data_IF_851591843339
#
_entry.id   IF_851591843339
#
_cell.length_a   1.000
_cell.length_b   1.000
_cell.length_c   1.000
_cell.angle_alpha   90.00
_cell.angle_beta   90.00
_cell.angle_gamma   90.00
#
_symmetry.space_group_name_H-M   'P 1'
#
loop_
_entity.id
_entity.type
_entity.pdbx_description
1 polymer ?
#
# COMPACT_ATOMS: atom_id res chain seq x y z
N UNK A 1 18.13 -12.74 9.40
CA UNK A 1 19.27 -11.45 8.97
C UNK A 1 18.75 -10.71 8.27
N UNK A 2 18.56 -9.81 8.30
CA UNK A 2 18.20 -8.32 7.53
C UNK A 2 18.96 -8.45 7.08
N UNK A 3 19.07 -8.48 5.02
CA UNK A 3 20.03 -8.09 4.20
C UNK A 3 20.86 -6.27 4.50
N UNK A 4 20.12 -5.75 5.19
CA UNK A 4 21.11 -4.46 5.36
C UNK A 4 21.64 -4.51 6.17
N UNK A 5 22.12 -5.55 7.17
CA UNK A 5 23.21 -5.84 8.05
C UNK A 5 24.97 -5.91 7.50
N UNK A 6 25.11 -6.14 6.79
CA UNK A 6 26.41 -6.01 5.54
C UNK A 6 26.48 -5.02 4.93
N UNK A 7 25.33 -4.06 4.70
CA UNK A 7 25.77 -2.92 4.10
C UNK A 7 26.14 -1.45 4.69
N UNK A 8 27.71 -0.80 4.10
CA UNK A 8 28.33 -0.14 4.73
C UNK A 8 28.53 0.89 3.79
N UNK A 9 26.99 2.32 3.92
CA UNK A 9 27.23 3.21 3.77
C UNK A 9 28.13 4.72 4.30
N UNK A 10 28.25 5.19 3.95
CA UNK A 10 28.82 6.65 4.97
C UNK A 10 27.70 7.27 5.41
N UNK A 11 28.03 7.33 6.58
CA UNK A 11 27.03 7.82 7.56
C UNK A 11 26.04 7.32 7.56
N UNK A 12 25.82 6.26 7.05
CA UNK A 12 24.34 5.36 7.04
C UNK A 12 24.58 4.38 7.75
N UNK A 13 23.48 3.51 8.45
CA UNK A 13 23.75 2.36 9.18
C UNK A 13 22.52 1.65 9.69
N UNK A 14 22.24 0.41 10.40
CA UNK A 14 21.95 -0.26 11.28
C UNK A 14 21.40 0.55 12.30
N UNK A 15 20.44 0.83 13.32
CA UNK A 15 19.88 0.97 14.04
C UNK A 15 18.49 0.40 14.72
N UNK A 16 18.44 0.58 15.56
CA UNK A 16 17.55 -0.17 16.45
C UNK A 16 16.32 0.69 16.95
N UNK A 17 14.53 0.58 16.59
CA UNK A 17 13.85 1.53 16.77
C UNK A 17 13.41 1.36 18.46
N UNK A 18 13.31 2.27 19.25
CA UNK A 18 13.08 2.21 20.63
C UNK A 18 11.73 1.75 20.57
N UNK A 19 10.80 2.23 19.74
CA UNK A 19 9.06 1.77 20.03
C UNK A 19 8.88 0.39 19.97
N UNK A 20 9.88 0.11 18.99
CA UNK A 20 9.49 -1.55 17.98
C UNK A 20 10.37 -2.60 18.13
N UNK A 21 11.55 -1.96 18.84
CA UNK A 21 12.91 -3.19 19.08
C UNK A 21 13.18 -3.49 17.16
N UNK A 22 12.62 -3.00 16.08
CA UNK A 22 12.63 -3.69 15.10
C UNK A 22 14.10 -2.89 14.56
N UNK A 23 15.02 -3.62 13.84
CA UNK A 23 15.95 -2.84 13.34
C UNK A 23 15.79 -2.16 11.65
N UNK A 24 16.82 -0.41 12.03
CA UNK A 24 15.99 -0.59 10.30
C UNK A 24 17.47 0.43 9.72
N UNK A 25 17.14 0.38 8.62
CA UNK A 25 18.47 0.90 8.18
C UNK A 25 18.51 2.23 8.10
N UNK A 26 19.32 3.31 8.48
CA UNK A 26 19.22 4.37 8.73
C UNK A 26 19.83 5.10 7.57
N UNK A 27 19.23 6.16 6.16
CA UNK A 27 19.69 6.98 5.69
C UNK A 27 20.10 8.31 5.55
N UNK A 28 20.84 8.59 4.98
CA UNK A 28 21.31 10.32 5.78
C UNK A 28 21.35 10.81 4.42
N UNK A 29 20.93 10.41 3.19
CA UNK A 29 21.39 11.41 1.84
C UNK A 29 20.46 10.39 1.01
N UNK A 30 19.90 10.88 -0.13
CA UNK A 30 19.08 10.24 -1.57
C UNK A 30 20.21 9.11 -2.46
N UNK A 31 21.54 9.37 -2.33
CA UNK A 31 22.27 8.50 -2.80
C UNK A 31 22.36 6.67 -2.26
N UNK A 32 22.69 7.27 -0.74
CA UNK A 32 22.34 6.15 0.62
C UNK A 32 20.82 5.90 0.43
N UNK A 33 19.89 6.47 0.25
CA UNK A 33 18.87 5.71 -0.02
C UNK A 33 18.12 4.88 -1.29
N UNK A 34 18.79 5.12 -2.32
CA UNK A 34 18.61 4.60 -3.78
C UNK A 34 19.92 3.00 -3.67
N UNK A 35 20.81 3.27 -3.08
CA UNK A 35 21.80 2.31 -2.84
C UNK A 35 21.28 0.87 -1.81
N UNK A 36 20.68 1.42 -1.18
CA UNK A 36 20.26 0.62 -0.02
C UNK A 36 19.25 -0.04 -0.50
N UNK A 37 18.09 0.49 -1.22
CA UNK A 37 17.13 0.24 -1.75
C UNK A 37 17.21 -1.26 -3.02
N UNK A 38 18.40 -0.63 -3.45
CA UNK A 38 19.12 -1.46 -4.56
C UNK A 38 19.92 -2.52 -4.21
N UNK A 39 20.64 -2.59 -3.29
CA UNK A 39 20.95 -3.76 -2.67
C UNK A 39 20.12 -4.64 -1.69
N UNK A 40 19.35 -4.48 -1.18
CA UNK A 40 18.30 -5.14 -1.07
C UNK A 40 17.68 -6.09 -2.27
N UNK A 41 17.06 -5.47 -3.34
CA UNK A 41 16.50 -5.87 -4.58
C UNK A 41 17.88 -6.75 -4.91
N UNK A 42 18.85 -6.29 -4.93
CA UNK A 42 19.65 -7.33 -5.49
C UNK A 42 19.77 -8.88 -4.68
N UNK A 43 20.36 -8.73 -3.91
CA UNK A 43 20.41 -10.07 -2.76
C UNK A 43 19.33 -10.39 -2.52
N UNK A 44 17.46 -10.37 -2.69
CA UNK A 44 16.82 -10.82 -2.33
C UNK A 44 16.82 -11.48 -3.90
N UNK A 45 16.86 -10.61 -4.91
CA UNK A 45 17.09 -11.78 -6.16
C UNK A 45 17.82 -12.86 -6.40
N UNK A 46 19.11 -12.59 -6.14
CA UNK A 46 20.19 -13.75 -5.95
C UNK A 46 19.84 -14.96 -5.39
N UNK A 47 19.37 -14.52 -3.52
CA UNK A 47 19.46 -15.93 -2.68
C UNK A 47 17.96 -16.28 -3.29
N UNK A 48 16.81 -15.64 -3.06
CA UNK A 48 15.35 -15.99 -3.28
C UNK A 48 14.40 -15.85 -4.78
N UNK A 49 15.55 -15.45 -5.84
CA UNK A 49 14.76 -15.42 -6.84
C UNK A 49 13.32 -14.43 -6.64
N UNK A 50 13.33 -13.17 -5.69
CA UNK A 50 12.15 -12.30 -5.59
C UNK A 50 12.42 -11.18 -5.98
N UNK A 51 11.45 -9.77 -6.04
CA UNK A 51 11.23 -8.98 -6.45
C UNK A 51 10.60 -8.17 -5.40
N UNK A 52 11.49 -7.01 -5.09
CA UNK A 52 11.25 -6.16 -4.03
C UNK A 52 10.26 -4.98 -4.24
N UNK A 53 9.04 -4.41 -3.56
CA UNK A 53 8.91 -3.19 -3.71
C UNK A 53 8.24 -2.29 -2.63
N UNK A 54 8.05 -1.43 -2.69
CA UNK A 54 7.90 -0.23 -1.74
C UNK A 54 6.32 0.04 -0.69
N UNK A 55 6.89 0.22 0.32
CA UNK A 55 5.52 0.68 1.20
C UNK A 55 6.25 1.88 1.91
N UNK A 56 5.66 3.12 1.45
CA UNK A 56 5.84 4.30 2.52
C UNK A 56 5.08 4.39 4.00
N UNK A 57 5.19 4.58 4.97
CA UNK A 57 4.79 4.72 6.41
C UNK A 57 5.28 6.08 7.40
N UNK A 58 3.98 6.03 7.76
CA UNK A 58 4.95 8.08 8.14
C UNK A 58 5.06 7.47 9.64
N UNK A 59 4.64 5.88 10.38
CA UNK A 59 5.16 5.80 11.72
C UNK A 59 5.84 3.94 11.38
N UNK A 60 6.40 3.56 12.31
CA UNK A 60 6.69 2.52 12.22
C UNK A 60 5.95 1.51 12.97
N UNK A 61 5.55 0.06 12.11
CA UNK A 61 4.89 -0.70 13.02
C UNK A 61 5.55 -2.19 12.71
N UNK A 62 4.87 -3.11 14.18
CA UNK A 62 5.33 -4.43 14.50
C UNK A 62 4.70 -5.39 13.24
N UNK A 63 3.77 -4.97 13.11
CA UNK A 63 2.75 -5.85 12.27
C UNK A 63 2.36 -5.51 11.04
N UNK A 64 2.23 -6.02 9.80
CA UNK A 64 1.83 -5.49 8.35
C UNK A 64 0.44 -6.25 8.09
N UNK A 65 -0.71 -5.68 8.60
CA UNK A 65 -1.82 -5.45 8.40
C UNK A 65 -2.87 -5.16 7.59
N UNK A 66 -3.20 -5.98 6.24
CA UNK A 66 -4.27 -5.50 5.21
C UNK A 66 -5.16 -4.49 5.93
N UNK A 67 -6.19 -3.59 5.83
CA UNK A 67 -6.97 -2.98 6.19
C UNK A 67 -7.82 -3.22 6.72
N UNK A 68 -8.41 -4.26 5.82
CA UNK A 68 -9.92 -5.69 6.44
C UNK A 68 -9.70 -5.53 7.47
N UNK A 69 -8.52 -6.13 8.10
CA UNK A 69 -8.38 -7.26 9.10
C UNK A 69 -7.68 -6.13 10.30
N UNK A 70 -7.18 -4.93 10.34
CA UNK A 70 -6.58 -4.03 11.15
C UNK A 70 -8.21 -4.13 12.64
N UNK A 71 -7.57 -3.89 13.62
CA UNK A 71 -8.62 -4.19 14.70
C UNK A 71 -9.99 -5.00 15.25
N UNK A 72 -9.76 -6.38 13.78
CA UNK A 72 -10.52 -7.59 14.15
C UNK A 72 -9.58 -8.51 14.60
N UNK A 73 -10.41 -8.85 15.72
CA UNK A 73 -10.04 -10.18 17.01
C UNK A 73 -10.54 -11.59 16.29
N UNK A 74 -9.75 -12.40 16.04
CA UNK A 74 -10.32 -14.18 15.90
C UNK A 74 -10.45 -14.09 14.31
N UNK A 75 -10.33 -15.29 14.05
CA UNK A 75 -10.78 -15.99 12.20
C UNK A 75 -12.80 -15.39 12.26
N UNK A 76 -13.26 -15.72 13.10
CA UNK A 76 -14.84 -15.46 12.73
C UNK A 76 -15.16 -13.95 12.31
N UNK A 77 -14.47 -12.95 13.18
CA UNK A 77 -14.76 -11.24 12.39
C UNK A 77 -13.83 -11.33 11.38
N UNK A 78 -12.26 -12.55 10.82
CA UNK A 78 -11.69 -12.24 9.34
C UNK A 78 -12.77 -12.52 8.16
N UNK A 79 -13.57 -13.91 8.49
CA UNK A 79 -14.23 -14.42 7.77
C UNK A 79 -15.59 -13.72 7.59
N UNK A 80 -16.20 -13.05 8.27
CA UNK A 80 -17.70 -12.07 8.45
C UNK A 80 -17.28 -10.68 7.47
N UNK A 81 -16.21 -10.05 8.01
CA UNK A 81 -15.56 -8.85 7.02
C UNK A 81 -14.85 -9.30 5.46
N UNK A 82 -14.80 -10.28 5.02
CA UNK A 82 -14.38 -11.08 3.92
C UNK A 82 -15.57 -11.27 3.04
N UNK A 83 -16.75 -11.92 3.84
CA UNK A 83 -17.87 -12.41 3.49
C UNK A 83 -18.65 -10.78 2.73
N UNK A 84 -18.75 -10.00 3.70
CA UNK A 84 -19.16 -8.37 3.31
C UNK A 84 -18.17 -7.89 1.75
N UNK A 85 -17.54 -7.72 2.17
CA UNK A 85 -16.27 -7.81 0.74
C UNK A 85 -16.49 -8.49 -0.20
N UNK A 86 -16.82 -9.10 -0.55
CA UNK A 86 -17.33 -10.27 -1.56
C UNK A 86 -18.95 -9.68 -1.93
N UNK A 87 -19.89 -9.00 -1.20
CA UNK A 87 -20.81 -8.83 -1.15
C UNK A 87 -20.91 -7.75 -2.33
N UNK A 88 -20.22 -6.93 -1.58
CA UNK A 88 -20.03 -5.41 -2.12
C UNK A 88 -19.47 -5.63 -3.53
N UNK A 89 -18.60 -6.69 -3.99
CA UNK A 89 -17.87 -6.77 -5.16
C UNK A 89 -18.91 -7.27 -5.89
N UNK A 90 -19.90 -8.63 -4.96
CA UNK A 90 -20.92 -8.74 -6.41
C UNK A 90 -22.17 -7.72 -6.56
N UNK A 91 -22.66 -6.79 -5.66
CA UNK A 91 -22.83 -5.62 -6.12
C UNK A 91 -23.10 -4.61 -7.26
N UNK A 92 -21.28 -4.28 -7.07
CA UNK A 92 -20.75 -4.17 -8.21
C UNK A 92 -20.91 -4.57 -9.25
N UNK A 93 -20.86 -5.54 -9.55
CA UNK A 93 -20.55 -6.63 -10.88
C UNK A 93 -22.22 -6.62 -11.22
N UNK A 94 -23.18 -6.31 -10.27
CA UNK A 94 -25.03 -6.02 -10.89
C UNK A 94 -24.97 -4.77 -10.93
N UNK A 95 -24.56 -3.83 -10.78
CA UNK A 95 -24.94 -2.56 -10.72
C UNK A 95 -24.03 -1.72 -11.73
N UNK A 96 -22.92 -2.38 -12.25
CA UNK A 96 -21.92 -1.58 -13.16
C UNK A 96 -21.82 -2.48 -14.12
N UNK A 97 -21.79 -2.27 -15.47
CA UNK A 97 -21.25 -2.95 -16.40
C UNK A 97 -19.88 -3.31 -17.18
N UNK A 98 -19.33 -2.15 -15.98
CA UNK A 98 -17.90 -2.29 -16.25
C UNK A 98 -16.64 -3.80 -15.57
N UNK A 99 -17.74 -3.50 -14.18
CA UNK A 99 -16.98 -4.86 -13.54
C UNK A 99 -17.48 -6.22 -13.54
N UNK A 100 -18.23 -6.16 -14.55
CA UNK A 100 -18.99 -7.51 -15.33
C UNK A 100 -17.80 -8.19 -16.10
N UNK A 101 -16.67 -7.00 -16.65
CA UNK A 101 -15.89 -7.50 -17.73
C UNK A 101 -14.41 -7.35 -16.94
N UNK A 102 -14.32 -6.90 -15.79
CA UNK A 102 -13.29 -7.41 -14.93
C UNK A 102 -12.85 -8.72 -14.58
N UNK A 103 -11.38 -9.48 -14.49
CA UNK A 103 -11.58 -10.33 -13.87
C UNK A 103 -11.81 -10.10 -12.23
N UNK A 104 -12.74 -11.35 -11.20
CA UNK A 104 -13.16 -10.74 -10.14
C UNK A 104 -11.21 -10.77 -9.34
N UNK A 105 -10.26 -10.94 -9.49
CA UNK A 105 -9.03 -10.95 -8.77
C UNK A 105 -8.61 -9.77 -9.18
N UNK A 106 -9.01 -8.57 -9.62
CA UNK A 106 -8.81 -7.29 -9.74
C UNK A 106 -9.53 -6.34 -9.56
N UNK A 107 -10.85 -6.48 -9.17
CA UNK A 107 -12.09 -5.64 -8.61
C UNK A 107 -11.22 -5.15 -7.21
N UNK A 108 -11.37 -6.10 -6.15
CA UNK A 108 -10.90 -6.27 -5.06
C UNK A 108 -9.68 -5.36 -4.58
N UNK A 109 -8.59 -5.32 -5.09
CA UNK A 109 -7.43 -4.63 -5.25
C UNK A 109 -7.54 -3.42 -5.72
N UNK A 110 -8.47 -3.21 -6.88
CA UNK A 110 -8.98 -1.75 -7.66
C UNK A 110 -9.57 -0.89 -6.03
N UNK A 111 -10.59 -1.74 -5.26
CA UNK A 111 -11.67 -0.82 -4.71
C UNK A 111 -10.23 -0.21 -3.71
N UNK A 112 -9.25 -0.37 -3.43
CA UNK A 112 -8.55 -0.74 -2.29
C UNK A 112 -8.33 1.22 -2.79
N UNK A 113 -7.43 1.35 -3.97
CA UNK A 113 -7.13 2.57 -3.91
C UNK A 113 -7.88 3.95 -3.84
N UNK A 114 -9.41 3.24 -3.84
CA UNK A 114 -10.47 3.78 -3.60
C UNK A 114 -10.92 4.02 -2.47
N UNK A 115 -10.96 3.50 -1.27
CA UNK A 115 -10.96 3.59 -0.22
C UNK A 115 -11.70 2.54 0.61
N UNK A 116 -12.14 1.57 0.17
CA UNK A 116 -12.39 -0.25 0.55
C UNK A 116 -11.56 -0.54 1.24
N UNK A 117 -12.27 -1.25 2.48
CA UNK A 117 -11.05 -1.73 2.93
C UNK A 117 -10.76 -3.17 2.23
N UNK A 118 -9.39 -3.68 2.41
CA UNK A 118 -9.40 -4.99 1.48
C UNK A 118 -8.10 -6.07 2.34
N UNK A 119 -7.98 -7.10 1.71
CA UNK A 119 -7.29 -8.15 1.89
C UNK A 119 -5.74 -7.80 1.73
N UNK A 120 -5.84 -6.76 0.42
CA UNK A 120 -4.66 -6.49 0.18
C UNK A 120 -3.50 -5.44 0.87
N UNK A 121 -2.67 -4.78 0.48
CA UNK A 121 -1.92 -3.93 1.03
C UNK A 121 -1.46 -2.96 -0.34
N UNK A 122 -1.26 -1.50 -0.50
CA UNK A 122 -0.95 -1.06 -1.48
C UNK A 122 0.81 -1.20 -1.38
N UNK A 123 1.52 -1.21 -2.56
CA UNK A 123 2.64 -1.25 -2.68
C UNK A 123 3.21 -0.24 -4.05
N UNK A 124 4.07 0.39 -4.19
CA UNK A 124 4.64 1.08 -4.96
C UNK A 124 5.99 0.51 -5.52
N UNK A 125 6.12 0.38 -7.02
CA UNK A 125 7.65 0.46 -7.80
C UNK A 125 8.27 1.61 -7.55
N UNK A 126 7.74 2.99 -7.29
CA UNK A 126 8.72 3.92 -7.43
C UNK A 126 8.79 4.61 -5.95
N UNK A 127 9.99 4.41 -5.37
CA UNK A 127 10.46 4.85 -4.50
C UNK A 127 10.12 6.22 -4.03
N UNK A 128 9.99 7.18 -4.52
CA UNK A 128 9.41 8.54 -4.42
C UNK A 128 8.08 8.62 -3.80
N UNK A 129 7.41 8.16 -4.35
CA UNK A 129 6.02 7.69 -4.43
C UNK A 129 6.04 7.38 -2.61
N UNK A 130 6.77 5.84 -2.54
CA UNK A 130 6.79 5.70 -1.32
C UNK A 130 7.33 6.60 -0.59
N UNK A 131 8.04 7.57 -0.52
CA UNK A 131 8.57 8.68 0.33
C UNK A 131 7.73 9.59 0.21
N UNK A 132 6.63 9.59 -0.59
CA UNK A 132 5.63 10.74 -0.10
C UNK A 132 4.56 10.55 0.32
N UNK A 133 4.09 9.39 0.86
CA UNK A 133 3.00 8.58 1.32
C UNK A 133 4.02 8.17 3.44
N UNK A 134 5.31 8.36 2.99
CA UNK A 134 5.84 8.65 4.42
C UNK A 134 5.41 9.48 4.75
N UNK A 135 5.70 10.78 4.15
CA UNK A 135 5.94 12.37 4.25
C UNK A 135 4.53 13.07 4.47
N UNK A 136 3.34 12.09 3.85
CA UNK A 136 2.31 12.62 4.27
C UNK A 136 1.26 12.12 5.16
N UNK A 137 0.11 12.79 6.10
CA UNK A 137 -0.77 12.16 7.02
C UNK A 137 -1.67 12.36 5.99
N UNK A 138 -2.46 11.09 6.18
CA UNK A 138 -4.56 10.94 5.81
C UNK A 138 -5.10 11.77 6.83
N UNK A 139 -5.65 12.83 6.82
CA UNK A 139 -6.91 12.99 7.61
C UNK A 139 -8.07 12.60 6.87
N UNK A 140 -9.20 12.09 7.90
CA UNK A 140 -10.23 12.00 7.82
C UNK A 140 -11.52 11.87 8.53
N UNK A 141 -12.87 12.66 7.81
CA UNK A 141 -14.18 12.56 8.32
C UNK A 141 -15.20 12.04 7.76
N UNK A 142 -16.46 12.01 8.38
CA UNK A 142 -17.56 11.50 8.46
C UNK A 142 -17.73 10.23 8.24
N UNK A 143 -19.06 9.90 8.38
CA UNK A 143 -18.95 7.84 8.32
C UNK A 143 -18.25 7.25 7.63
N UNK A 144 -17.50 6.35 8.32
CA UNK A 144 -16.11 5.14 7.19
C UNK A 144 -15.33 5.70 6.75
N UNK A 145 -14.90 7.11 7.27
CA UNK A 145 -13.40 7.93 6.45
C UNK A 145 -14.24 8.65 5.50
N UNK A 146 -15.24 8.58 4.47
CA UNK A 146 -15.85 9.08 3.63
C UNK A 146 -15.23 10.39 3.54
N UNK A 147 -15.02 11.35 4.26
CA UNK A 147 -14.22 12.48 3.43
C UNK A 147 -13.00 12.27 4.21
N UNK A 148 -11.87 11.81 3.15
CA UNK A 148 -10.05 12.11 2.74
C UNK A 148 -9.46 13.53 2.76
N UNK A 149 -8.40 13.67 3.03
CA UNK A 149 -7.28 14.71 3.05
C UNK A 149 -5.83 14.20 3.03
N UNK A 150 -4.93 14.66 2.28
CA UNK A 150 -3.84 14.10 2.79
C UNK A 150 -2.91 15.48 2.95
N UNK A 151 -2.49 15.20 4.18
CA UNK A 151 -1.37 16.50 4.43
C UNK A 151 0.09 16.50 4.87
N UNK A 152 0.34 17.09 4.12
CA UNK A 152 1.99 17.59 4.67
C UNK A 152 2.47 17.39 5.48
N UNK A 153 3.32 16.76 6.38
CA UNK A 153 3.42 16.95 7.66
C UNK A 153 4.29 17.66 7.57
N UNK A 154 4.70 18.37 8.89
CA UNK A 154 5.82 19.56 9.10
C UNK A 154 6.65 19.04 10.42
N UNK A 155 7.91 19.05 10.13
CA UNK A 155 9.24 18.54 10.89
C UNK A 155 8.50 19.34 11.98
N UNK A 156 9.11 20.35 12.27
CA UNK A 156 9.13 21.19 13.53
C UNK A 156 7.74 21.04 14.42
N UNK A 157 6.53 20.23 14.10
CA UNK A 157 5.36 19.72 14.29
C UNK A 157 5.20 18.83 14.81
N UNK A 158 6.46 18.05 15.01
CA UNK A 158 6.31 16.28 15.10
C UNK A 158 6.92 16.38 16.30
N UNK A 159 6.37 15.26 17.06
CA UNK A 159 7.04 15.04 18.06
C UNK A 159 8.25 14.37 17.70
N UNK A 160 9.45 14.55 18.77
CA UNK A 160 11.13 13.79 18.50
C UNK A 160 10.52 12.13 17.70
N UNK A 161 9.99 10.85 18.50
CA UNK A 161 9.85 10.15 17.89
C UNK A 161 8.98 9.92 16.76
N UNK A 162 8.52 10.86 16.65
CA UNK A 162 7.46 11.15 14.95
C UNK A 162 8.33 11.92 14.24
N UNK A 163 9.47 11.99 14.26
CA UNK A 163 10.07 12.83 13.38
C UNK A 163 11.33 12.07 12.31
N UNK A 164 10.97 10.97 11.86
CA UNK A 164 11.48 9.94 11.10
C UNK A 164 9.93 8.96 10.29
N UNK A 165 10.91 8.96 8.88
CA UNK A 165 9.64 8.16 7.94
C UNK A 165 10.50 7.03 7.56
N UNK A 166 9.77 6.06 7.26
CA UNK A 166 9.96 4.73 7.15
C UNK A 166 9.15 3.94 5.94
N UNK A 167 10.34 3.45 4.65
CA UNK A 167 10.01 2.64 3.16
C UNK A 167 10.24 1.27 3.96
N UNK A 168 9.23 0.34 3.91
CA UNK A 168 9.27 -0.59 3.76
C UNK A 168 9.41 -1.28 2.58
N UNK A 169 10.28 -2.33 2.69
CA UNK A 169 10.93 -3.32 1.34
C UNK A 169 10.15 -4.44 1.21
N UNK A 170 9.36 -4.57 0.69
CA UNK A 170 8.59 -5.69 0.67
C UNK A 170 8.86 -6.84 -1.07
N UNK A 171 9.23 -8.08 -0.09
CA UNK A 171 9.78 -9.01 -1.03
C UNK A 171 7.97 -9.89 -1.59
N UNK A 172 8.46 -10.25 -3.06
CA UNK A 172 7.33 -10.68 -3.50
C UNK A 172 7.63 -12.02 -4.74
N UNK A 173 7.66 -13.39 -4.19
CA UNK A 173 8.11 -14.28 -4.81
C UNK A 173 7.91 -14.87 -7.06
N UNK A 174 7.74 -13.36 -7.43
CA UNK A 174 7.38 -13.33 -8.74
C UNK A 174 8.12 -13.91 -9.86
N UNK A 175 9.45 -14.20 -9.64
CA UNK A 175 10.77 -14.66 -10.63
C UNK A 175 9.74 -16.33 -11.34
N UNK A 176 9.17 -16.80 -10.38
CA UNK A 176 8.60 -17.94 -10.84
C UNK A 176 7.37 -18.23 -11.09
N UNK A 177 6.41 -17.10 -10.82
CA UNK A 177 5.20 -17.01 -10.77
C UNK A 177 4.60 -17.00 -11.80
N UNK A 178 3.57 -17.73 -12.59
CA UNK A 178 3.16 -18.07 -13.90
C UNK A 178 1.96 -16.57 -13.63
N UNK A 179 2.30 -15.21 -14.60
CA UNK A 179 1.42 -14.52 -14.63
C UNK A 179 -0.35 -15.20 -15.14
N UNK A 180 -1.33 -15.23 -14.24
CA UNK A 180 -2.56 -15.40 -14.46
C UNK A 180 -3.19 -14.78 -14.97
N UNK A 181 -3.38 -13.44 -15.50
CA UNK A 181 -3.89 -12.33 -16.50
C UNK A 181 -3.04 -11.45 -16.12
N UNK A 182 -2.88 -10.67 -17.56
CA UNK A 182 -2.02 -9.58 -17.46
C UNK A 182 -1.95 -8.62 -16.10
N UNK A 183 -1.04 -7.89 -15.90
CA UNK A 183 -0.96 -7.59 -14.32
C UNK A 183 -0.99 -8.16 -12.84
N UNK A 184 -1.27 -9.51 -13.21
CA UNK A 184 -1.57 -10.66 -12.19
C UNK A 184 -0.46 -11.77 -11.87
N UNK A 185 -0.20 -11.80 -10.81
CA UNK A 185 0.85 -12.58 -10.46
C UNK A 185 0.39 -13.29 -8.93
N UNK A 186 0.83 -15.13 -9.41
CA UNK A 186 0.34 -15.52 -8.39
C UNK A 186 1.58 -16.90 -8.05
N UNK A 187 2.69 -16.71 -6.93
CA UNK A 187 3.72 -16.91 -6.51
C UNK A 187 3.33 -18.25 -5.49
N UNK A 188 4.10 -18.87 -5.26
CA UNK A 188 4.45 -20.38 -3.73
C UNK A 188 3.51 -19.48 -2.91
N UNK A 189 4.06 -18.28 -2.65
CA UNK A 189 3.85 -17.45 -0.39
C UNK A 189 2.84 -16.16 -1.37
N UNK A 190 3.30 -15.36 -2.36
CA UNK A 190 2.56 -14.36 -2.25
C UNK A 190 1.79 -13.99 -3.87
N UNK A 191 0.73 -13.15 -3.87
CA UNK A 191 -0.13 -12.23 -4.73
C UNK A 191 0.56 -11.49 -5.40
N UNK A 192 0.43 -10.45 -5.98
CA UNK A 192 0.89 -9.21 -6.77
C UNK A 192 -0.12 -9.26 -8.12
N UNK A 193 -0.67 -7.78 -7.61
CA UNK A 193 -1.95 -7.35 -8.87
C UNK A 193 -0.92 -6.01 -9.20
N UNK A 194 -0.74 -5.75 -10.58
CA UNK A 194 -0.30 -4.56 -10.84
C UNK A 194 -1.86 -3.84 -11.80
N UNK A 195 -2.27 -2.96 -11.40
CA UNK A 195 -3.61 -2.66 -11.83
C UNK A 195 -3.79 -1.69 -12.99
N UNK A 196 -2.11 -1.32 -13.55
CA UNK A 196 -2.04 -0.95 -14.95
C UNK A 196 -1.95 -1.38 -15.77
N UNK A 197 -1.82 -2.94 -15.27
CA UNK A 197 -2.06 -3.70 -16.73
C UNK A 197 -3.25 -4.78 -16.34
N UNK A 198 -4.00 -4.79 -15.60
CA UNK A 198 -4.87 -5.77 -14.91
C UNK A 198 -6.01 -5.17 -15.00
N UNK A 199 -6.41 -3.28 -14.72
CA UNK A 199 -7.52 -2.83 -15.11
C UNK A 199 -7.51 -2.08 -16.37
N UNK A 200 -8.69 -0.76 -16.87
CA UNK A 200 -8.72 -0.55 -17.32
C UNK A 200 -8.22 0.94 -16.79
N UNK A 201 -7.38 1.82 -18.12
CA UNK A 201 -6.87 2.80 -17.74
C UNK A 201 -8.21 3.61 -17.51
N UNK A 202 -9.22 4.13 -17.14
CA UNK A 202 -10.00 4.69 -16.56
C UNK A 202 -9.89 5.41 -15.44
N UNK A 203 -9.51 4.25 -14.78
CA UNK A 203 -9.58 4.51 -13.40
C UNK A 203 -7.71 5.05 -13.00
N UNK A 204 -7.70 5.79 -12.76
CA UNK A 204 -6.12 6.71 -13.17
C UNK A 204 -5.52 6.79 -11.64
N UNK A 205 -5.80 6.16 -10.76
CA UNK A 205 -5.19 6.81 -9.53
C UNK A 205 -4.14 6.01 -9.15
N UNK A 206 -4.24 4.08 -9.64
CA UNK A 206 -3.23 3.52 -9.49
C UNK A 206 -2.09 3.93 -10.73
N UNK A 207 -2.24 4.25 -12.18
CA UNK A 207 -1.52 4.92 -12.73
C UNK A 207 -0.55 5.85 -11.89
N UNK A 208 -1.24 7.06 -11.57
CA UNK A 208 -0.93 7.98 -10.96
C UNK A 208 0.09 7.89 -9.64
N UNK A 209 -0.67 6.83 -9.13
CA UNK A 209 0.50 6.24 -7.49
C UNK A 209 1.81 4.99 -7.76
N UNK A 210 2.02 4.66 -9.48
CA UNK A 210 2.66 3.33 -9.68
C UNK A 210 2.11 2.20 -8.74
N UNK A 211 0.93 2.14 -8.52
CA UNK A 211 0.71 1.16 -7.67
C UNK A 211 0.35 -0.26 -7.68
N UNK A 212 0.47 -0.71 -6.91
CA UNK A 212 0.26 -2.28 -7.06
C UNK A 212 -0.33 -3.02 -5.40
N UNK A 213 -0.45 -4.04 -5.74
CA UNK A 213 -1.78 -4.44 -4.60
C UNK A 213 -0.97 -5.89 -4.29
N UNK A 214 -0.10 -6.36 -2.81
CA UNK A 214 0.43 -7.38 -2.67
C UNK A 214 -0.56 -8.20 -1.29
N UNK A 215 -0.42 -9.19 -1.38
CA UNK A 215 -1.04 -10.07 -0.11
C UNK A 215 -0.42 -11.35 -0.06
N UNK A 216 -0.05 -11.88 0.92
CA UNK A 216 0.14 -13.44 1.17
C UNK A 216 -0.65 -14.36 1.41
N UNK A 217 -0.83 -15.36 0.48
CA UNK A 217 -1.63 -16.71 0.27
C UNK A 217 -1.84 -17.34 1.76
N UNK A 218 -0.93 -17.35 2.73
CA UNK A 218 -1.23 -17.75 3.83
C UNK A 218 -1.12 -19.33 3.59
N UNK A 219 -1.40 -19.93 4.97
CA UNK A 219 -1.07 -21.51 5.25
C UNK A 219 -2.64 -22.28 4.39
N UNK A 220 -2.45 -23.46 4.21
CA UNK A 220 -3.33 -24.28 4.41
C UNK A 220 -4.39 -24.22 5.50
N UNK A 221 -5.44 -23.73 5.37
CA UNK A 221 -6.33 -23.12 6.65
C UNK A 221 -6.66 -22.14 6.83
N UNK A 222 -5.94 -20.91 6.06
CA UNK A 222 -6.59 -19.53 6.00
C UNK A 222 -5.14 -19.00 5.48
N UNK A 223 -6.24 -17.54 5.49
CA UNK A 223 -4.73 -16.48 4.74
C UNK A 223 -4.78 -15.92 6.33
N UNK A 224 -3.39 -15.28 6.28
CA UNK A 224 -2.59 -14.94 6.92
C UNK A 224 -3.16 -13.20 7.57
N UNK A 225 -3.82 -13.27 8.58
CA UNK A 225 -3.98 -11.85 9.03
C UNK A 225 -3.03 -10.81 8.89
N UNK A 226 -1.44 -11.11 9.05
CA UNK A 226 -0.14 -10.32 9.17
C UNK A 226 0.80 -10.71 8.00
N UNK A 227 1.22 -9.84 7.40
CA UNK A 227 2.29 -9.79 6.41
C UNK A 227 3.47 -9.61 6.62
N UNK A 228 3.92 -9.73 7.73
CA UNK A 228 5.35 -8.89 8.07
C UNK A 228 6.58 -9.90 7.68
N UNK A 229 6.53 -11.34 7.52
CA UNK A 229 7.15 -11.81 6.85
C UNK A 229 7.46 -11.82 6.03
N UNK A 230 7.30 -10.51 5.37
CA UNK A 230 7.18 -10.48 3.73
C UNK A 230 8.21 -9.26 3.41
N UNK A 231 8.48 -8.52 4.99
CA UNK A 231 9.23 -7.78 4.90
C UNK A 231 10.93 -8.18 4.96
N UNK A 232 11.53 -7.56 3.88
CA UNK A 232 12.98 -7.55 3.26
C UNK A 232 13.62 -6.73 3.84
N UNK A 233 13.31 -5.50 4.21
CA UNK A 233 13.94 -4.31 5.06
C UNK A 233 13.22 -3.20 5.27
N UNK A 234 14.00 -2.27 6.17
CA UNK A 234 13.09 -0.88 6.42
C UNK A 234 13.85 -0.06 6.50
N UNK A 235 13.89 1.06 5.62
CA UNK A 235 14.60 2.22 5.25
C UNK A 235 14.03 3.21 6.24
N UNK A 236 14.98 3.82 7.10
CA UNK A 236 14.58 5.48 8.18
C UNK A 236 15.46 6.55 7.53
N UNK A 237 14.57 7.39 7.15
CA UNK A 237 14.52 8.80 6.95
C UNK A 237 14.11 9.67 8.04
N UNK A 238 15.18 10.78 8.04
CA UNK A 238 14.61 12.11 9.23
C UNK A 238 13.32 12.46 7.94
N UNK A 239 12.50 12.83 8.80
CA UNK A 239 11.72 13.79 8.13
C UNK A 239 11.56 15.11 7.58
N UNK A 240 12.30 15.86 7.90
CA UNK A 240 13.15 16.52 7.25
C UNK A 240 13.98 16.61 6.11
N UNK A 241 14.95 15.96 6.46
CA UNK A 241 15.34 15.53 5.21
C UNK A 241 14.87 14.61 3.96
N UNK A 242 14.19 13.97 4.22
CA UNK A 242 12.66 13.20 3.55
C UNK A 242 11.50 14.70 2.74
N UNK A 243 11.33 15.58 3.39
CA UNK A 243 10.71 16.43 3.06
C UNK A 243 11.78 17.40 1.85
N UNK A 244 12.68 17.41 1.91
CA UNK A 244 13.72 18.50 1.06
C UNK A 244 13.93 17.24 -0.22
N UNK A 245 14.60 16.20 -0.19
CA UNK A 245 14.43 15.73 -1.05
C UNK A 245 13.53 15.48 -1.74
N UNK A 246 12.60 15.62 -1.39
CA UNK A 246 10.98 15.39 -2.65
C UNK A 246 10.38 16.41 -3.18
N UNK A 247 10.70 17.58 -2.38
CA UNK A 247 10.73 18.83 -2.73
C UNK A 247 9.02 19.37 -3.35
N UNK A 248 8.86 19.87 -4.07
CA UNK A 248 7.52 20.80 -4.22
C UNK A 248 7.28 20.31 -5.78
N UNK A 249 7.57 19.64 -6.10
CA UNK A 249 7.08 19.50 -7.73
C UNK A 249 5.56 19.19 -7.89
N UNK A 250 5.13 19.49 -9.19
CA UNK A 250 3.12 19.53 -9.63
C UNK A 250 3.31 17.97 -9.40
N UNK A 251 4.09 17.09 -9.90
CA UNK A 251 3.72 15.85 -10.33
C UNK A 251 3.57 14.61 -8.90
N UNK A 252 4.41 15.09 -7.87
CA UNK A 252 4.00 14.65 -6.35
C UNK A 252 2.89 15.50 -5.67
N UNK A 253 2.31 16.53 -6.06
CA UNK A 253 1.29 16.81 -5.32
C UNK A 253 0.10 16.00 -5.05
N UNK A 254 -0.68 16.18 -4.33
CA UNK A 254 -2.07 15.19 -3.80
C UNK A 254 -2.69 15.23 -5.19
N UNK A 255 -3.03 16.00 -5.84
CA UNK A 255 -4.06 16.31 -6.97
C UNK A 255 -3.61 15.25 -8.01
N UNK A 256 -2.38 15.14 -8.46
CA UNK A 256 -1.73 14.37 -9.26
C UNK A 256 -1.80 13.38 -8.80
N UNK A 257 -1.57 12.63 -7.69
CA UNK A 257 -1.43 11.42 -7.22
C UNK A 257 -3.06 11.03 -6.45
N UNK A 258 -3.78 11.98 -6.64
CA UNK A 258 -5.21 11.39 -6.19
C UNK A 258 -6.37 12.19 -7.47
N UNK A 259 -5.78 11.63 -8.62
CA UNK A 259 -6.64 12.73 -9.81
C UNK A 259 -8.25 12.95 -8.78
N UNK A 260 -9.25 13.71 -8.98
CA UNK A 260 -10.52 13.94 -8.39
C UNK A 260 -11.37 13.40 -9.59
N UNK A 261 -13.13 13.09 -9.68
CA UNK A 261 -13.38 12.17 -10.30
C UNK A 261 -13.78 12.77 -11.31
N UNK A 262 -13.63 14.65 -12.01
CA UNK A 262 -13.34 15.26 -13.55
C UNK A 262 -12.51 14.40 -13.78
N UNK A 263 -11.52 13.67 -13.28
CA UNK A 263 -10.43 13.55 -14.41
C UNK A 263 -10.62 11.86 -14.48
N UNK A 264 -10.80 11.20 -13.26
CA UNK A 264 -10.43 10.13 -12.86
C UNK A 264 -12.34 9.34 -13.05
N UNK A 265 -12.56 8.89 -14.45
CA UNK A 265 -13.77 8.32 -14.86
C UNK A 265 -14.16 6.98 -13.87
N UNK A 266 -12.99 6.46 -13.58
CA UNK A 266 -13.14 5.37 -12.57
C UNK A 266 -13.87 5.31 -11.37
N UNK A 267 -13.16 6.68 -11.19
CA UNK A 267 -13.20 7.30 -9.65
C UNK A 267 -15.43 7.66 -9.76
N UNK A 268 -15.19 8.39 -10.36
CA UNK A 268 -16.46 8.73 -10.86
C UNK A 268 -17.64 7.47 -10.85
N UNK A 269 -17.35 6.62 -11.53
CA UNK A 269 -18.62 5.42 -11.52
C UNK A 269 -18.66 4.86 -10.46
N UNK A 270 -17.69 4.70 -9.91
CA UNK A 270 -17.80 3.91 -8.22
C UNK A 270 -18.42 5.17 -7.06
N UNK A 271 -18.16 6.70 -7.39
CA UNK A 271 -19.04 7.62 -6.41
C UNK A 271 -20.36 7.56 -6.82
N UNK A 272 -20.77 7.40 -7.99
CA UNK A 272 -22.20 7.24 -8.38
C UNK A 272 -22.73 5.93 -8.17
N UNK A 273 -22.25 4.62 -7.91
CA UNK A 273 -22.83 3.56 -7.47
C UNK A 273 -22.73 3.45 -6.05
N UNK A 274 -23.10 4.13 -5.20
CA UNK A 274 -23.44 4.04 -3.71
C UNK A 274 -24.07 2.71 -3.38
N UNK A 275 -25.12 2.51 -3.65
CA UNK A 275 -26.33 1.28 -3.50
C UNK A 275 -25.29 0.02 -3.52
N UNK A 276 -24.30 0.15 -4.01
CA UNK A 276 -22.92 -0.92 -4.57
C UNK A 276 -22.67 -1.52 -2.43
N UNK A 277 -21.99 -0.22 -2.02
CA UNK A 277 -21.48 -0.22 -0.84
C UNK A 277 -22.23 0.17 0.59
N UNK A 278 -23.53 0.37 0.41
CA UNK A 278 -24.79 0.38 1.43
C UNK A 278 -24.86 -0.97 1.48
N UNK A 279 -24.43 -1.76 2.59
CA UNK A 279 -24.94 -3.12 3.19
C UNK A 279 -25.77 -3.03 4.42
N UNK A 280 -27.12 -3.34 4.71
CA UNK A 280 -27.75 -3.27 5.83
C UNK A 280 -27.11 -4.47 7.24
N UNK A 281 -26.11 -3.76 7.12
CA UNK A 281 -24.83 -4.73 8.25
C UNK A 281 -24.29 -3.34 9.21
N UNK A 282 -24.05 -3.97 10.65
CA UNK A 282 -23.38 -3.23 11.31
C UNK A 282 -21.56 -2.70 11.14
N UNK A 283 -21.56 -3.91 10.37
CA UNK A 283 -20.41 -4.04 10.09
C UNK A 283 -19.41 -3.39 8.71
N UNK A 284 -19.00 -2.00 8.69
CA UNK A 284 -18.42 -1.26 7.74
C UNK A 284 -17.15 -1.80 7.52
N UNK A 285 -16.75 -2.14 5.88
CA UNK A 285 -15.91 -2.01 5.31
C UNK A 285 -15.13 -1.01 4.53
N UNK A 286 -15.11 0.35 5.57
CA UNK A 286 -14.85 1.73 4.42
C UNK A 286 -15.95 1.96 3.31
N UNK A 287 -15.56 3.23 2.68
CA UNK A 287 -16.78 3.54 1.66
C UNK A 287 -15.71 4.39 0.55
N UNK A 288 -16.32 4.54 -0.43
CA UNK A 288 -15.36 5.41 -1.61
C UNK A 288 -15.16 6.65 -1.01
N UNK A 289 -13.72 7.11 -0.61
CA UNK A 289 -13.29 8.05 -0.22
C UNK A 289 -13.61 9.20 -1.26
N UNK A 290 -13.78 10.55 -1.19
CA UNK A 290 -14.18 11.42 -1.54
C UNK A 290 -12.97 12.39 -0.72
N UNK A 291 -11.60 11.99 -1.83
CA UNK A 291 -10.74 13.12 -1.49
C UNK A 291 -10.52 14.78 -2.00
N UNK A 292 -10.21 15.05 -0.85
CA UNK A 292 -9.73 16.66 -0.70
C UNK A 292 -8.72 17.16 -0.91
N UNK A 293 -8.71 17.92 -1.87
CA UNK A 293 -7.48 18.18 -2.83
C UNK A 293 -7.57 19.79 -2.35
#
# INVERSE_FOLDING_TARGET
MTPLSKLEIRNSGLVECPTTALKVYHVNDQHALVQAAGYVKYLVAQSNNQNVYYRGQAQIYNQLLPSLYRGVKGIAGMTSKTEILNKVVANLKESQGIFTKMPDLVIEPLLQHYGIQTTWLDLVDNIWIALWFACHKSVSAGKDGKYLNFEKRVARREADGDKYVYIYLISTDLSKAKAIHPGVWKGKKTELVDLRLAAPSIFLRPHAQHGLLFRNLGIPGGRSADYSSSIAGILRIHLLDALDWLGDGRLLDTHSLFPPAAYDNGYRILLESPSAFKLDTKVSIGTINYVGT
#
